data_IF_582487505189
#
_entry.id   IF_582487505189
#
_cell.length_a   1.000
_cell.length_b   1.000
_cell.length_c   1.000
_cell.angle_alpha   90.00
_cell.angle_beta   90.00
_cell.angle_gamma   90.00
#
_symmetry.space_group_name_H-M   'P 1'
#
loop_
_entity.id
_entity.type
_entity.pdbx_description
1 polymer ?
#
# COMPACT_ATOMS: atom_id res chain seq x y z
N UNK A 1 -6.76 17.47 -17.33
CA UNK A 1 -5.69 16.40 -17.47
C UNK A 1 -4.98 16.17 -16.37
N UNK A 2 -5.19 16.52 -14.98
CA UNK A 2 -4.65 16.85 -13.67
C UNK A 2 -4.41 15.65 -12.90
N UNK A 3 -6.26 14.71 -12.30
CA UNK A 3 -6.81 14.49 -11.58
C UNK A 3 -5.80 12.78 -11.76
N UNK A 4 -6.61 12.15 -12.35
CA UNK A 4 -5.25 10.59 -12.53
C UNK A 4 -3.71 10.68 -12.48
N UNK A 5 -3.37 11.62 -13.03
CA UNK A 5 -1.84 12.15 -12.87
C UNK A 5 -1.13 11.91 -11.37
N UNK A 6 -1.79 13.04 -10.93
CA UNK A 6 -1.67 13.37 -8.87
C UNK A 6 -2.25 11.77 -8.24
N UNK A 7 -3.13 11.21 -8.66
CA UNK A 7 -3.48 9.93 -7.73
C UNK A 7 -2.64 9.08 -8.00
N UNK A 8 -1.89 8.81 -9.33
CA UNK A 8 -1.08 8.08 -9.82
C UNK A 8 0.45 8.11 -8.40
N UNK A 9 0.36 9.73 -9.12
CA UNK A 9 1.86 10.02 -7.98
C UNK A 9 1.63 9.68 -6.19
N UNK A 10 0.36 9.99 -5.69
CA UNK A 10 0.03 9.52 -4.35
C UNK A 10 0.20 8.16 -4.01
N UNK A 11 -0.87 7.20 -5.18
CA UNK A 11 -0.17 5.88 -4.89
C UNK A 11 1.31 5.51 -5.11
N UNK A 12 1.56 5.81 -5.80
CA UNK A 12 3.17 5.82 -6.03
C UNK A 12 4.02 5.87 -4.98
N UNK A 13 3.63 7.11 -4.25
CA UNK A 13 4.18 7.64 -2.76
C UNK A 13 4.10 6.56 -1.83
N UNK A 14 2.61 6.54 -1.81
CA UNK A 14 1.57 5.46 -0.48
C UNK A 14 2.77 4.03 -0.51
N UNK A 15 2.91 3.76 -2.21
CA UNK A 15 3.76 2.33 -1.97
C UNK A 15 4.61 1.89 -1.48
N UNK A 16 5.87 2.85 -1.27
CA UNK A 16 7.14 3.53 -0.28
C UNK A 16 6.93 2.72 1.26
N UNK A 17 5.71 3.86 1.41
CA UNK A 17 5.67 3.61 2.66
C UNK A 17 4.67 1.76 3.46
N UNK A 18 4.91 1.43 2.06
CA UNK A 18 4.07 0.07 2.53
C UNK A 18 2.35 -0.33 2.39
N UNK A 19 1.74 0.88 1.92
CA UNK A 19 0.54 0.27 1.71
C UNK A 19 0.25 -0.38 0.48
N UNK A 20 -0.48 -1.33 0.32
CA UNK A 20 -1.24 -1.73 -0.88
C UNK A 20 -2.06 -0.86 -1.18
N UNK A 21 -1.99 -0.22 -2.28
CA UNK A 21 -3.44 1.11 -2.72
C UNK A 21 -3.64 0.16 -4.06
N UNK A 22 -5.36 0.60 -3.85
CA UNK A 22 -6.61 0.03 -4.83
C UNK A 22 -7.13 1.34 -5.17
N UNK A 23 -7.68 0.74 -6.82
CA UNK A 23 -8.64 2.07 -6.70
C UNK A 23 -10.11 1.64 -6.89
N UNK A 24 -10.86 2.55 -6.18
CA UNK A 24 -12.26 1.96 -5.89
C UNK A 24 -13.27 1.73 -7.19
N UNK A 25 -13.88 0.81 -7.15
CA UNK A 25 -14.38 0.36 -8.66
C UNK A 25 -15.97 1.94 -8.96
N UNK A 26 -16.20 2.20 -7.64
CA UNK A 26 -17.21 3.21 -7.80
C UNK A 26 -17.05 4.58 -7.45
N UNK A 27 -16.81 5.31 -7.98
CA UNK A 27 -16.49 7.01 -7.14
C UNK A 27 -17.91 7.45 -6.86
N UNK A 28 -17.18 7.35 -5.50
CA UNK A 28 -17.77 7.87 -4.12
C UNK A 28 -17.12 9.27 -3.49
N UNK A 29 -16.25 10.17 -4.01
CA UNK A 29 -15.64 10.45 -3.43
C UNK A 29 -14.38 10.26 -2.85
N UNK A 30 -14.26 8.80 -3.10
CA UNK A 30 -12.99 8.32 -2.50
C UNK A 30 -12.40 7.87 -4.08
N UNK A 31 -11.31 8.80 -4.27
CA UNK A 31 -10.04 7.92 -5.33
C UNK A 31 -9.40 7.23 -4.84
N UNK A 32 -8.56 6.77 -3.77
CA UNK A 32 -7.95 5.57 -3.54
C UNK A 32 -8.41 4.73 -2.27
N UNK A 33 -8.47 3.24 -1.94
CA UNK A 33 -8.46 2.64 -0.83
C UNK A 33 -7.36 2.03 -0.49
N UNK A 34 -6.47 2.14 0.21
CA UNK A 34 -5.27 1.82 1.08
C UNK A 34 -5.49 0.69 2.32
N UNK A 35 -4.21 -0.47 2.18
CA UNK A 35 -4.25 -1.11 3.10
C UNK A 35 -3.17 -1.61 3.77
N UNK A 36 -2.58 -1.95 4.86
CA UNK A 36 -1.70 -2.40 5.30
C UNK A 36 -1.37 -3.16 6.18
N UNK A 37 -0.88 -4.46 6.42
CA UNK A 37 -0.88 -5.10 7.86
C UNK A 37 0.61 -4.55 9.11
N UNK A 38 0.11 -4.49 9.64
CA UNK A 38 1.78 -4.09 10.88
C UNK A 38 1.22 -4.93 11.90
N UNK A 39 2.56 -5.48 12.77
CA UNK A 39 3.02 -6.34 13.98
C UNK A 39 1.98 -5.04 14.48
N UNK A 40 0.81 -5.94 15.82
CA UNK A 40 0.10 -5.33 17.05
C UNK A 40 1.15 -4.55 18.02
N UNK A 41 2.79 -5.47 18.06
CA UNK A 41 3.07 -5.04 19.25
C UNK A 41 4.64 -3.64 18.77
N UNK A 42 4.71 -4.25 17.66
CA UNK A 42 5.57 -3.26 17.12
C UNK A 42 5.17 -1.95 16.18
N UNK A 43 4.00 -2.32 15.57
CA UNK A 43 3.87 -1.21 14.50
C UNK A 43 4.76 -1.21 13.40
N UNK A 44 5.29 -2.33 12.59
CA UNK A 44 6.36 -2.27 11.70
C UNK A 44 5.08 -3.27 11.09
N UNK A 45 5.60 -3.06 9.70
CA UNK A 45 5.13 -3.78 8.43
C UNK A 45 5.34 -4.99 8.67
N UNK A 46 3.98 -5.52 8.06
CA UNK A 46 3.80 -7.01 8.42
C UNK A 46 3.67 -7.60 6.84
N UNK A 47 5.03 -8.66 6.41
CA UNK A 47 4.07 -9.15 5.19
C UNK A 47 3.60 -10.08 5.28
N UNK A 48 2.18 -10.80 4.66
CA UNK A 48 1.47 -12.04 5.02
C UNK A 48 2.20 -12.68 3.81
N UNK A 49 2.92 -12.72 2.73
CA UNK A 49 3.61 -13.42 1.88
C UNK A 49 3.94 -14.66 2.37
N UNK A 50 3.97 -15.84 3.18
CA UNK A 50 4.91 -16.76 3.32
C UNK A 50 5.63 -17.27 2.04
N UNK A 51 7.47 -17.00 3.02
CA UNK A 51 7.97 -17.57 1.97
C UNK A 51 8.52 -18.82 2.18
N UNK A 52 9.00 -19.23 0.75
CA UNK A 52 9.49 -20.83 0.67
C UNK A 52 11.60 -20.53 0.58
N UNK A 53 11.71 -21.19 1.56
CA UNK A 53 13.13 -21.45 1.71
C UNK A 53 13.65 -22.64 1.35
N UNK A 54 15.01 -22.38 1.16
CA UNK A 54 15.42 -23.94 1.25
C UNK A 54 16.39 -24.07 3.11
N UNK A 55 16.18 -25.14 3.27
CA UNK A 55 16.66 -25.37 4.74
C UNK A 55 18.04 -25.66 5.23
N UNK A 56 18.72 -26.18 3.79
CA UNK A 56 20.21 -26.66 3.70
C UNK A 56 20.97 -24.98 3.31
N UNK A 57 20.56 -24.23 2.42
CA UNK A 57 21.09 -23.06 1.71
C UNK A 57 20.85 -21.86 1.95
N UNK A 58 19.41 -21.34 2.18
CA UNK A 58 18.86 -20.36 2.59
C UNK A 58 18.34 -19.73 1.47
N UNK A 59 18.53 -20.30 0.08
CA UNK A 59 17.79 -19.79 -0.92
C UNK A 59 16.33 -19.87 -0.78
N UNK A 60 15.78 -18.73 -0.86
CA UNK A 60 14.02 -17.85 -1.00
C UNK A 60 13.62 -18.94 -2.87
N UNK A 61 12.80 -18.99 -3.19
CA UNK A 61 11.63 -18.99 -3.84
C UNK A 61 10.74 -18.28 -4.32
N UNK A 62 10.64 -16.56 -4.91
CA UNK A 62 10.11 -16.11 -5.30
C UNK A 62 8.73 -16.84 -6.07
N UNK A 63 7.20 -16.33 -6.27
CA UNK A 63 6.50 -16.81 -7.36
C UNK A 63 7.09 -17.28 -8.48
N UNK A 64 8.08 -16.65 -9.11
CA UNK A 64 8.12 -16.77 -10.60
C UNK A 64 9.19 -18.32 -10.54
N UNK A 65 9.59 -18.63 -9.39
CA UNK A 65 10.95 -19.62 -9.26
C UNK A 65 10.60 -20.68 -8.79
N UNK A 66 8.68 -21.08 -8.49
CA UNK A 66 8.26 -22.07 -7.94
C UNK A 66 8.15 -23.02 -8.79
N UNK A 67 8.25 -23.10 -10.21
CA UNK A 67 8.81 -23.96 -11.29
C UNK A 67 10.20 -24.88 -11.01
N UNK A 68 11.40 -24.41 -10.29
CA UNK A 68 12.62 -24.81 -10.28
C UNK A 68 12.48 -25.28 -8.93
N UNK A 69 11.13 -25.62 -8.13
CA UNK A 69 11.39 -26.93 -6.68
C UNK A 69 11.18 -27.75 -7.51
N UNK A 70 11.94 -28.54 -7.61
CA UNK A 70 11.95 -30.39 -7.36
C UNK A 70 10.90 -31.08 -6.66
N UNK A 71 9.80 -31.09 -6.95
CA UNK A 71 8.40 -31.71 -6.46
C UNK A 71 9.09 -33.38 -6.26
N UNK A 72 9.33 -33.56 -4.77
CA UNK A 72 10.01 -34.68 -4.58
C UNK A 72 8.55 -35.75 -3.66
N UNK A 73 8.66 -36.98 -3.91
CA UNK A 73 7.72 -38.01 -2.94
C UNK A 73 8.36 -38.96 -2.41
N UNK A 74 8.28 -38.94 -1.01
CA UNK A 74 9.14 -40.35 -0.34
C UNK A 74 8.10 -41.09 0.00
N UNK A 75 8.03 -42.86 -0.56
CA UNK A 75 7.25 -43.83 -0.15
C UNK A 75 7.58 -44.24 1.96
N UNK A 76 6.39 -44.20 2.26
CA UNK A 76 6.83 -44.32 3.72
C UNK A 76 6.77 -45.36 4.13
N UNK A 77 6.40 -46.58 3.67
CA UNK A 77 6.58 -47.97 3.33
C UNK A 77 8.37 -48.69 3.09
N UNK A 78 8.38 -48.21 1.80
CA UNK A 78 9.73 -48.56 1.41
C UNK A 78 10.71 -47.63 1.08
N UNK A 79 10.40 -46.53 2.26
CA UNK A 79 11.73 -45.01 1.28
C UNK A 79 11.92 -44.73 0.00
N UNK A 80 11.42 -44.96 -0.80
CA UNK A 80 11.55 -44.95 -2.34
C UNK A 80 11.56 -43.22 -2.29
N UNK A 81 12.19 -43.03 -3.16
CA UNK A 81 12.45 -41.46 -3.43
C UNK A 81 12.26 -41.15 -5.25
N UNK A 82 10.97 -40.60 -5.52
CA UNK A 82 10.31 -40.64 -6.44
C UNK A 82 10.07 -39.22 -7.07
N UNK A 83 10.12 -38.35 -8.33
CA UNK A 83 10.18 -37.14 -8.65
C UNK A 83 8.65 -37.01 -9.27
N UNK A 84 7.95 -35.97 -8.99
CA UNK A 84 6.30 -35.50 -10.11
C UNK A 84 5.65 -36.20 -9.13
N UNK A 85 3.81 -35.86 -9.86
CA UNK A 85 2.70 -36.20 -9.34
C UNK A 85 2.42 -37.51 -9.16
N UNK A 86 3.22 -38.38 -8.48
CA UNK A 86 2.93 -40.19 -8.43
C UNK A 86 1.97 -40.10 -7.22
N UNK A 87 0.65 -41.03 -7.42
CA UNK A 87 0.01 -41.34 -6.54
C UNK A 87 0.47 -42.75 -5.95
N UNK A 88 1.00 -43.78 -6.54
CA UNK A 88 1.96 -44.76 -5.62
C UNK A 88 2.98 -45.50 -6.20
N UNK A 89 3.65 -45.90 -5.06
CA UNK A 89 5.03 -46.22 -4.92
C UNK A 89 5.52 -46.89 -6.40
N UNK A 90 6.41 -46.49 -7.14
CA UNK A 90 6.82 -47.39 -8.35
C UNK A 90 7.69 -48.88 -7.80
N UNK A 91 7.91 -48.68 -6.55
CA UNK A 91 8.74 -50.04 -6.36
C UNK A 91 7.65 -51.13 -5.34
N UNK A 92 7.07 -50.62 -4.53
CA UNK A 92 5.85 -51.43 -3.61
C UNK A 92 4.81 -50.92 -3.76
N UNK A 93 4.09 -50.36 -4.57
CA UNK A 93 2.93 -49.86 -5.54
C UNK A 93 2.14 -48.90 -4.12
N UNK A 94 2.68 -49.01 -2.59
CA UNK A 94 1.48 -48.19 -1.44
C UNK A 94 1.20 -46.99 -1.80
N UNK A 95 0.38 -46.51 -1.78
CA UNK A 95 -0.18 -45.25 -1.46
C UNK A 95 0.16 -44.32 -0.30
N UNK A 96 0.49 -44.82 0.55
CA UNK A 96 1.38 -43.97 1.54
C UNK A 96 2.40 -43.61 0.94
N UNK A 97 2.25 -41.97 0.84
CA UNK A 97 3.12 -41.21 0.20
C UNK A 97 3.57 -39.68 0.56
N UNK A 98 4.74 -39.20 0.99
CA UNK A 98 4.59 -38.19 1.51
C UNK A 98 5.36 -37.24 0.95
N UNK A 99 5.28 -35.83 0.47
CA UNK A 99 5.64 -34.42 -0.07
C UNK A 99 6.81 -34.16 0.10
N UNK A 100 8.27 -33.93 -0.30
CA UNK A 100 9.33 -33.39 0.25
C UNK A 100 10.09 -32.32 -0.58
N UNK A 101 9.39 -30.92 -1.48
CA UNK A 101 9.90 -30.50 -1.94
C UNK A 101 11.32 -30.32 -1.76
N UNK A 102 12.19 -29.92 -2.77
CA UNK A 102 13.74 -30.10 -2.75
C UNK A 102 14.26 -28.87 -3.20
N UNK A 103 14.93 -28.38 -3.27
CA UNK A 103 16.00 -27.41 -3.68
C UNK A 103 17.08 -27.42 -5.11
N UNK A 104 16.80 -26.72 -6.33
CA UNK A 104 17.10 -27.13 -7.56
C UNK A 104 18.86 -27.28 -7.68
N UNK A 105 19.38 -26.03 -6.08
CA UNK A 105 20.38 -25.77 -6.39
C UNK A 105 21.40 -27.34 -5.51
N UNK A 106 20.56 -26.97 -4.17
CA UNK A 106 21.69 -27.93 -3.11
C UNK A 106 20.50 -29.57 -2.52
N UNK A 107 19.61 -29.81 -2.90
CA UNK A 107 18.99 -30.80 -2.72
C UNK A 107 18.34 -30.97 -1.40
N UNK A 108 18.66 -29.86 -0.71
CA UNK A 108 17.79 -29.22 0.72
C UNK A 108 16.52 -29.27 0.09
N UNK A 109 15.72 -29.83 1.67
CA UNK A 109 13.97 -29.85 1.65
C UNK A 109 13.92 -28.61 1.88
N UNK A 110 12.82 -27.95 1.37
CA UNK A 110 11.78 -26.20 1.03
C UNK A 110 11.20 -26.43 2.33
N UNK A 111 11.16 -25.36 3.00
CA UNK A 111 9.90 -25.16 3.91
C UNK A 111 9.47 -23.99 3.78
N UNK A 112 7.49 -23.40 4.01
CA UNK A 112 7.27 -22.26 4.01
C UNK A 112 7.42 -21.84 5.95
N UNK A 113 8.19 -20.61 5.22
CA UNK A 113 8.32 -19.57 6.86
C UNK A 113 6.82 -18.88 7.10
N UNK A 114 5.92 -19.52 7.83
CA UNK A 114 4.86 -18.45 8.40
C UNK A 114 6.23 -17.06 8.73
N UNK A 115 5.74 -15.94 8.42
CA UNK A 115 6.45 -14.60 8.99
C UNK A 115 5.70 -14.27 10.17
N UNK A 116 7.05 -14.39 11.24
CA UNK A 116 6.53 -13.90 12.35
C UNK A 116 7.23 -12.18 12.30
N UNK A 117 6.90 -11.56 13.10
CA UNK A 117 7.45 -9.95 13.47
C UNK A 117 9.10 -10.43 13.71
N UNK A 118 10.15 -9.00 13.31
CA UNK A 118 11.25 -9.41 13.90
C UNK A 118 10.96 -9.46 15.28
N UNK A 119 10.28 -8.45 16.18
CA UNK A 119 10.31 -8.69 17.38
C UNK A 119 9.39 -9.96 18.30
N UNK A 120 9.46 -11.11 17.50
CA UNK A 120 8.89 -12.33 17.77
C UNK A 120 6.96 -12.59 18.06
N UNK A 121 6.72 -11.39 17.70
CA UNK A 121 4.81 -11.59 17.61
C UNK A 121 4.61 -11.78 16.48
N UNK A 122 3.60 -12.83 16.76
CA UNK A 122 2.13 -13.85 15.62
C UNK A 122 1.46 -13.03 15.14
N UNK A 123 1.20 -12.01 15.65
CA UNK A 123 -0.03 -11.27 15.65
C UNK A 123 0.01 -9.90 14.90
N UNK A 124 -0.94 -9.50 14.15
CA UNK A 124 -1.05 -8.46 13.53
C UNK A 124 -2.04 -7.75 13.20
N UNK A 125 -2.28 -6.80 13.17
CA UNK A 125 -3.64 -5.62 12.95
C UNK A 125 -3.46 -5.35 11.31
N UNK A 126 -5.14 -5.17 11.01
CA UNK A 126 -4.98 -4.35 9.55
C UNK A 126 -5.27 -2.97 9.32
N UNK A 127 -4.68 -2.03 9.22
CA UNK A 127 -5.01 -0.91 9.06
C UNK A 127 -5.56 -0.68 7.36
N UNK A 128 -6.56 0.17 7.46
CA UNK A 128 -7.55 0.55 6.44
C UNK A 128 -7.68 1.97 6.54
N UNK A 129 -7.62 2.92 5.22
CA UNK A 129 -7.87 4.34 5.10
C UNK A 129 -8.49 4.07 3.84
N UNK A 130 -9.58 5.15 3.28
CA UNK A 130 -9.79 6.06 2.43
C UNK A 130 -8.90 7.02 1.94
N UNK A 131 -9.08 7.15 0.85
CA UNK A 131 -8.11 8.56 0.25
C UNK A 131 -8.81 9.24 -0.48
N UNK A 132 -9.60 10.96 -0.18
CA UNK A 132 -8.96 11.31 -1.44
C UNK A 132 -8.32 12.27 -1.73
N UNK A 133 -8.06 12.12 -3.16
CA UNK A 133 -7.08 12.80 -4.01
C UNK A 133 -7.64 14.02 -5.07
N UNK A 134 -6.46 15.16 -4.67
CA UNK A 134 -6.62 16.33 -5.45
C UNK A 134 -5.32 17.14 -5.77
N UNK A 135 -5.80 17.27 -6.98
CA UNK A 135 -4.05 17.83 -7.55
C UNK A 135 -4.14 19.26 -8.08
N UNK A 136 -3.35 19.94 -7.81
CA UNK A 136 -3.05 21.47 -8.48
C UNK A 136 -1.62 21.34 -8.96
N UNK A 137 -1.74 22.51 -9.84
CA UNK A 137 -0.27 22.66 -10.15
C UNK A 137 -0.17 24.59 -9.89
N UNK A 138 0.68 24.97 -10.12
CA UNK A 138 1.37 26.49 -9.84
C UNK A 138 0.66 26.89 -10.65
N UNK A 139 -0.38 28.33 -10.31
CA UNK A 139 -1.21 29.09 -11.49
C UNK A 139 -0.12 29.97 -12.74
N UNK A 140 -0.64 30.13 -13.14
CA UNK A 140 0.37 30.96 -14.03
C UNK A 140 -1.12 32.26 -15.08
N UNK A 141 -0.69 32.95 -14.81
CA UNK A 141 -1.20 34.27 -15.46
C UNK A 141 -0.50 35.27 -16.45
N UNK A 142 -0.98 35.39 -17.40
CA UNK A 142 -0.11 35.75 -18.61
C UNK A 142 0.74 35.13 -18.84
N UNK A 143 0.96 33.70 -18.96
CA UNK A 143 2.34 32.82 -18.90
C UNK A 143 3.35 33.27 -17.80
N UNK A 144 2.98 33.77 -16.93
CA UNK A 144 4.08 33.91 -15.86
C UNK A 144 3.54 33.23 -14.83
N UNK A 145 4.29 32.61 -14.14
CA UNK A 145 3.68 31.67 -12.67
C UNK A 145 3.52 33.20 -12.05
N UNK A 146 2.66 32.78 -11.03
CA UNK A 146 1.84 33.39 -9.49
C UNK A 146 2.63 32.69 -8.68
N UNK A 147 3.52 31.99 -8.43
CA UNK A 147 4.15 30.82 -7.33
C UNK A 147 2.65 30.79 -6.40
N UNK A 148 1.10 30.37 -6.63
CA UNK A 148 0.40 30.00 -5.83
C UNK A 148 -0.25 28.68 -6.07
N UNK A 149 -0.39 27.60 -5.41
CA UNK A 149 -1.47 26.40 -5.77
C UNK A 149 -2.43 26.86 -5.00
N UNK A 150 -3.59 26.20 -5.76
CA UNK A 150 -5.21 26.25 -5.51
C UNK A 150 -5.58 25.41 -4.77
N UNK A 151 -6.30 25.50 -3.70
CA UNK A 151 -6.93 23.68 -3.12
C UNK A 151 -8.50 23.81 -3.28
N UNK A 152 -8.80 22.97 -4.03
CA UNK A 152 -10.39 22.62 -3.90
C UNK A 152 -10.92 22.05 -3.23
N UNK A 153 -12.84 21.81 -2.33
CA UNK A 153 -12.89 21.44 -0.96
C UNK A 153 -14.43 20.77 -1.86
N UNK A 154 -14.40 19.29 -1.57
CA UNK A 154 -15.34 18.96 -1.36
C UNK A 154 -16.06 17.67 -0.29
N UNK A 155 -16.04 18.14 1.12
CA UNK A 155 -15.88 16.85 1.58
C UNK A 155 -17.03 16.22 2.24
N UNK A 156 -18.17 16.12 1.19
CA UNK A 156 -19.43 16.04 1.48
C UNK A 156 -20.05 14.63 2.30
N UNK A 157 -19.86 13.55 2.11
CA UNK A 157 -20.02 12.33 2.99
C UNK A 157 -18.98 11.96 4.32
N UNK A 158 -17.93 11.97 4.03
CA UNK A 158 -16.71 10.94 4.48
C UNK A 158 -15.99 12.01 5.13
N UNK A 159 -16.24 13.52 6.14
CA UNK A 159 -16.17 14.40 6.96
C UNK A 159 -15.97 13.68 8.31
N UNK A 160 -17.07 12.43 8.77
CA UNK A 160 -17.04 12.45 9.52
C UNK A 160 -16.06 10.93 10.25
N UNK A 161 -15.70 10.68 8.97
CA UNK A 161 -15.04 8.92 8.79
C UNK A 161 -13.77 9.55 9.44
N UNK A 162 -13.02 8.46 10.96
CA UNK A 162 -11.84 9.00 10.82
C UNK A 162 -10.75 8.32 10.29
N UNK A 163 -11.30 7.10 9.31
CA UNK A 163 -10.27 6.66 8.40
C UNK A 163 -10.33 7.15 7.24
N UNK A 164 -11.17 8.14 6.91
CA UNK A 164 -10.51 9.30 5.61
C UNK A 164 -9.68 9.87 5.88
N UNK A 165 -8.86 10.26 4.76
CA UNK A 165 -7.68 10.98 4.56
C UNK A 165 -8.07 12.19 3.34
N UNK A 166 -7.23 13.27 3.24
CA UNK A 166 -7.23 13.65 1.90
C UNK A 166 -5.75 14.07 1.52
N UNK A 167 -5.63 13.86 0.70
CA UNK A 167 -4.10 14.11 -0.11
C UNK A 167 -4.44 15.11 -1.12
N UNK A 168 -3.62 16.49 -0.90
CA UNK A 168 -3.41 17.54 -2.29
C UNK A 168 -2.03 17.15 -2.98
N UNK A 169 -1.90 16.85 -4.42
CA UNK A 169 -0.80 16.80 -5.12
C UNK A 169 -0.46 18.00 -6.14
N UNK A 170 0.26 18.46 -5.05
CA UNK A 170 1.01 19.83 -5.44
C UNK A 170 2.04 19.68 -6.57
N UNK A 171 1.90 20.29 -7.75
CA UNK A 171 2.81 19.95 -8.64
C UNK A 171 3.91 21.22 -9.33
N UNK A 172 4.72 21.02 -8.87
CA UNK A 172 5.61 22.46 -8.83
C UNK A 172 6.00 22.75 -10.44
N UNK A 173 6.70 24.05 -10.60
CA UNK A 173 7.15 24.14 -11.69
C UNK A 173 8.16 23.09 -12.59
N UNK A 174 8.60 22.45 -11.89
CA UNK A 174 9.84 21.78 -12.43
C UNK A 174 9.26 20.31 -12.54
N UNK A 175 7.98 19.85 -12.53
CA UNK A 175 6.54 18.67 -12.10
C UNK A 175 7.67 18.16 -11.42
N UNK A 176 8.03 18.54 -9.88
CA UNK A 176 7.97 17.81 -8.86
C UNK A 176 6.72 17.77 -7.77
N UNK A 177 6.49 16.95 -7.28
CA UNK A 177 5.68 16.74 -6.33
C UNK A 177 5.91 17.10 -5.16
N UNK A 178 4.85 17.80 -4.08
CA UNK A 178 4.14 18.06 -3.12
C UNK A 178 3.16 17.51 -2.17
N UNK A 179 3.13 16.94 -1.59
CA UNK A 179 1.70 16.55 -1.01
C UNK A 179 1.13 17.38 0.42
N UNK A 180 0.22 17.50 0.57
CA UNK A 180 -0.59 17.25 1.47
C UNK A 180 -0.98 16.86 2.25
N UNK A 181 -1.05 15.99 3.41
CA UNK A 181 -1.70 15.14 3.76
C UNK A 181 -2.35 15.10 5.28
N UNK A 182 -3.61 15.09 5.13
CA UNK A 182 -4.62 15.53 6.14
C UNK A 182 -5.78 14.58 6.84
N UNK A 183 -5.75 14.62 8.04
CA UNK A 183 -6.65 13.40 8.46
C UNK A 183 -7.77 14.79 8.15
N UNK A 184 -9.35 13.69 8.44
CA UNK A 184 -10.58 14.59 8.56
C UNK A 184 -10.41 15.75 9.45
N UNK A 185 -9.97 15.48 10.58
CA UNK A 185 -9.66 16.25 12.15
C UNK A 185 -9.12 17.70 11.87
N UNK A 186 -7.59 17.31 10.93
CA UNK A 186 -6.56 18.14 10.36
C UNK A 186 -7.33 19.02 9.51
N UNK A 187 -8.08 18.73 8.13
CA UNK A 187 -9.04 18.89 7.64
C UNK A 187 -10.02 19.99 8.38
N UNK A 188 -10.91 19.94 9.42
CA UNK A 188 -11.70 20.61 10.45
C UNK A 188 -10.85 21.46 11.01
N UNK A 189 -10.13 21.10 11.50
CA UNK A 189 -9.22 22.34 12.13
C UNK A 189 -8.74 23.74 11.11
N UNK A 190 -7.77 23.03 9.54
CA UNK A 190 -7.69 24.13 9.17
C UNK A 190 -9.01 25.27 8.43
N UNK A 191 -10.16 24.25 8.11
CA UNK A 191 -11.16 25.28 7.35
C UNK A 191 -11.69 25.97 7.95
N UNK A 192 -12.17 25.39 9.81
CA UNK A 192 -12.76 26.38 10.79
C UNK A 192 -14.10 27.00 10.57
N UNK A 193 -14.26 28.24 10.38
CA UNK A 193 -15.76 28.55 10.54
C UNK A 193 -16.01 28.71 8.85
N UNK A 194 -15.26 28.55 7.78
CA UNK A 194 -15.27 28.33 6.60
C UNK A 194 -16.17 27.08 6.06
N UNK A 195 -16.17 25.73 6.46
CA UNK A 195 -16.49 25.05 6.66
C UNK A 195 -18.33 25.33 7.30
N UNK A 196 -18.74 26.37 7.54
CA UNK A 196 -19.86 26.64 7.48
C UNK A 196 -20.64 27.67 6.98
N UNK A 197 -19.76 28.26 5.77
CA UNK A 197 -20.24 28.75 4.66
C UNK A 197 -20.30 27.85 3.43
N UNK A 198 -19.91 26.37 3.47
CA UNK A 198 -19.78 25.26 2.91
C UNK A 198 -21.79 24.83 2.69
N UNK A 199 -22.45 25.83 1.93
CA UNK A 199 -23.44 25.34 1.66
C UNK A 199 -23.13 24.24 0.47
N UNK A 200 -24.09 22.75 1.20
CA UNK A 200 -24.25 22.05 0.60
C UNK A 200 -24.93 21.48 -0.88
N UNK A 201 -24.92 23.09 -1.48
CA UNK A 201 -26.06 22.83 -2.92
C UNK A 201 -24.81 24.00 -3.52
N UNK A 202 -24.29 25.05 -3.60
CA UNK A 202 -23.55 25.92 -4.31
C UNK A 202 -21.64 26.20 -4.02
N UNK A 203 -20.97 26.21 -3.60
CA UNK A 203 -19.47 26.58 -3.51
C UNK A 203 -18.60 25.79 -3.34
N UNK A 204 -17.51 25.66 -4.08
CA UNK A 204 -16.35 24.72 -3.54
C UNK A 204 -15.48 26.23 -3.13
N UNK A 205 -15.25 26.12 -1.79
CA UNK A 205 -14.37 26.75 -1.71
C UNK A 205 -12.82 27.03 -1.66
N UNK A 206 -12.23 27.68 -2.49
CA UNK A 206 -11.09 27.33 -3.37
C UNK A 206 -10.23 28.19 -2.48
N UNK A 207 -9.05 27.62 -1.77
CA UNK A 207 -8.18 28.60 -1.14
C UNK A 207 -6.80 28.57 -1.61
N UNK A 208 -6.45 29.89 -2.04
CA UNK A 208 -4.73 30.06 -2.74
C UNK A 208 -3.99 30.14 -1.47
N UNK A 209 -2.59 29.23 -2.01
CA UNK A 209 -1.84 29.86 -1.18
C UNK A 209 -0.30 30.08 -1.65
N UNK A 210 0.65 30.18 -1.17
CA UNK A 210 2.06 30.79 -1.91
C UNK A 210 2.57 29.41 -1.71
N UNK A 211 3.20 28.43 -2.89
CA UNK A 211 4.15 27.51 -3.34
C UNK A 211 5.25 27.54 -3.44
N UNK A 212 6.09 28.77 -2.54
CA UNK A 212 7.56 28.62 -1.88
C UNK A 212 7.31 28.35 -0.52
N UNK A 213 6.53 28.94 0.60
CA UNK A 213 6.46 28.94 1.70
C UNK A 213 5.58 27.94 1.90
N UNK A 214 4.33 27.50 1.14
CA UNK A 214 2.70 27.08 2.01
C UNK A 214 2.27 27.31 2.93
N UNK A 215 2.73 28.54 3.86
CA UNK A 215 1.98 29.15 4.50
C UNK A 215 1.71 28.10 5.85
N UNK A 216 0.16 28.32 6.37
CA UNK A 216 -0.46 27.67 7.27
C UNK A 216 -0.56 25.96 6.47
N UNK A 217 -0.40 25.72 5.17
CA UNK A 217 -0.92 24.18 5.01
C UNK A 217 0.97 23.95 5.14
N UNK A 218 1.75 24.40 5.31
CA UNK A 218 3.10 23.75 5.59
C UNK A 218 3.06 22.52 6.85
N UNK A 219 2.46 22.92 7.74
CA UNK A 219 2.63 21.62 8.44
C UNK A 219 2.11 20.15 8.19
N UNK A 220 1.31 19.89 7.24
CA UNK A 220 0.98 19.32 6.28
C UNK A 220 1.65 18.32 5.38
N UNK A 221 3.06 18.87 4.85
CA UNK A 221 3.62 18.78 4.15
C UNK A 221 4.23 17.55 4.19
N UNK A 222 3.88 16.73 2.86
CA UNK A 222 4.83 15.24 3.10
C UNK A 222 4.72 14.15 4.42
N UNK A 223 3.69 14.39 4.94
CA UNK A 223 3.22 14.02 6.80
C UNK A 223 2.35 12.42 6.31
N UNK A 224 2.85 11.34 5.25
CA UNK A 224 2.37 10.69 5.35
C UNK A 224 2.22 9.69 6.38
N UNK A 225 3.70 9.67 7.14
CA UNK A 225 3.28 8.70 8.69
C UNK A 225 2.02 9.03 9.59
N UNK A 226 1.16 10.29 9.00
CA UNK A 226 -0.32 10.55 9.92
C UNK A 226 -1.20 9.68 9.42
N UNK A 227 -0.88 8.76 8.21
CA UNK A 227 -1.96 7.64 7.71
C UNK A 227 -1.58 6.31 8.89
N UNK A 228 -0.52 6.28 9.25
CA UNK A 228 -0.34 5.21 10.59
C UNK A 228 -1.38 5.12 11.68
#
# INVERSE_FOLDING_TARGET
MGSRYGEFLVSFELSKYGWNVYDPVYDEYIDLIIHKHVCKKCGKNWNLTPALVCKKCGKDFSKTQKNKIIAKKVCLTCKNEMVGNKTKCTKCQSENLINRPTCDVCGGEIEMIEHSCSCGSKEYITKFRTIQVKSSRIEKEGGKSKNTYAVDMKPRDLIKDKHHFYIWCLIDNDDKPHFLVLSVMDFRKTMGDSLKGISFFKDQDRQHFSSKDFGKWKIYLNLFDKLE
#
